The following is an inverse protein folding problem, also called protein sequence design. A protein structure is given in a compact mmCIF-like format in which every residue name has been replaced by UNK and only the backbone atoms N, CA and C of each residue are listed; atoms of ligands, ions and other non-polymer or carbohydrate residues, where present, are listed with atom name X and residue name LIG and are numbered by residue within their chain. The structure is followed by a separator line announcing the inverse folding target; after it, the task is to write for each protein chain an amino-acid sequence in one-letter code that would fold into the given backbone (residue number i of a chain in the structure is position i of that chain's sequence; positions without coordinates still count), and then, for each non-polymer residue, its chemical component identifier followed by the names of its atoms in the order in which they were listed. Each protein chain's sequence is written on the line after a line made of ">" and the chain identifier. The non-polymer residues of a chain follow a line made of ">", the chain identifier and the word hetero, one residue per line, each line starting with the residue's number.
data_IF_955515316976
#
_entry.id   IF_955515316976
#
_cell.length_a   1.000
_cell.length_b   1.000
_cell.length_c   1.000
_cell.angle_alpha   90.00
_cell.angle_beta   90.00
_cell.angle_gamma   90.00
#
_symmetry.space_group_name_H-M   'P 1'
#
loop_
_entity.id
_entity.type
_entity.pdbx_description
1 polymer ?
#
# COMPACT_ATOMS: atom_id res chain seq x y z
N UNK A 1 -41.41 35.77 -25.90
CA UNK A 1 -41.50 34.20 -26.45
C UNK A 1 -39.92 33.82 -26.80
N UNK A 2 -39.10 34.51 -27.02
CA UNK A 2 -37.57 34.00 -27.59
C UNK A 2 -37.07 33.15 -26.40
N UNK A 3 -37.32 34.37 -25.22
CA UNK A 3 -37.07 33.75 -23.81
C UNK A 3 -37.24 32.48 -23.16
N UNK A 4 -38.65 32.45 -23.32
CA UNK A 4 -39.32 31.77 -22.32
C UNK A 4 -39.04 30.45 -23.21
N UNK A 5 -38.65 30.27 -24.53
CA UNK A 5 -38.20 29.17 -25.61
C UNK A 5 -37.16 28.82 -24.99
N UNK A 6 -35.96 29.62 -25.15
CA UNK A 6 -35.02 29.40 -24.30
C UNK A 6 -34.98 28.43 -22.96
N UNK A 7 -35.32 29.20 -22.18
CA UNK A 7 -35.67 28.70 -20.87
C UNK A 7 -35.91 27.01 -20.92
N UNK A 8 -37.27 27.03 -21.92
CA UNK A 8 -37.92 25.65 -21.89
C UNK A 8 -37.04 24.42 -22.46
N UNK A 9 -35.88 25.10 -23.47
CA UNK A 9 -34.92 24.11 -24.06
C UNK A 9 -33.79 23.64 -22.86
N UNK A 10 -33.30 24.49 -21.77
CA UNK A 10 -32.66 24.34 -21.44
C UNK A 10 -33.22 23.77 -20.42
N UNK A 11 -34.20 23.77 -19.35
CA UNK A 11 -35.13 22.92 -18.92
C UNK A 11 -34.89 21.46 -19.70
N UNK A 12 -35.68 21.08 -20.81
CA UNK A 12 -35.62 19.71 -21.37
C UNK A 12 -34.43 18.91 -21.45
N UNK A 13 -33.13 19.44 -21.49
CA UNK A 13 -31.85 19.55 -21.92
C UNK A 13 -31.74 18.94 -20.26
N UNK A 14 -31.88 20.08 -18.89
CA UNK A 14 -31.00 19.58 -17.98
C UNK A 14 -31.97 18.22 -17.49
N UNK A 15 -33.41 18.07 -18.14
CA UNK A 15 -33.88 16.75 -17.68
C UNK A 15 -33.73 15.63 -18.38
N UNK A 16 -33.42 15.82 -19.32
CA UNK A 16 -32.78 14.55 -20.10
C UNK A 16 -31.25 13.99 -19.96
N UNK A 17 -30.74 14.90 -19.58
CA UNK A 17 -29.11 14.37 -18.62
C UNK A 17 -29.57 13.59 -17.54
N UNK A 18 -30.80 14.02 -16.84
CA UNK A 18 -31.46 13.22 -15.47
C UNK A 18 -32.26 11.95 -15.65
N UNK A 19 -32.47 11.30 -16.90
CA UNK A 19 -33.05 10.34 -17.51
C UNK A 19 -31.67 8.95 -18.01
N UNK A 20 -30.66 10.18 -19.24
CA UNK A 20 -29.92 9.29 -19.51
C UNK A 20 -28.30 9.06 -18.46
N UNK A 21 -28.65 9.79 -17.09
CA UNK A 21 -27.88 8.96 -15.93
C UNK A 21 -28.24 8.06 -15.36
N UNK A 22 -28.85 6.59 -15.76
CA UNK A 22 -28.98 5.70 -15.05
C UNK A 22 -27.72 5.76 -13.50
N UNK A 23 -28.40 5.74 -12.62
CA UNK A 23 -27.52 5.51 -11.60
C UNK A 23 -27.78 4.23 -10.47
N UNK A 24 -26.46 3.39 -10.95
CA UNK A 24 -27.01 2.20 -10.09
C UNK A 24 -27.01 2.40 -8.84
N UNK A 25 -28.11 1.38 -8.23
CA UNK A 25 -28.25 1.63 -6.77
C UNK A 25 -27.40 1.09 -6.15
N UNK A 26 -26.83 1.48 -5.08
CA UNK A 26 -25.95 1.07 -4.09
C UNK A 26 -26.46 -0.50 -3.62
N UNK A 27 -25.60 -1.31 -3.91
CA UNK A 27 -25.63 -2.57 -3.73
C UNK A 27 -24.84 -2.90 -2.39
N UNK A 28 -25.22 -3.73 -0.96
CA UNK A 28 -25.31 -3.93 0.40
C UNK A 28 -24.17 -4.64 0.27
N UNK A 29 -23.17 -4.37 0.87
CA UNK A 29 -21.90 -5.71 1.06
C UNK A 29 -22.24 -5.89 2.91
N UNK A 30 -22.59 -7.60 2.76
CA UNK A 30 -22.61 -7.73 4.11
C UNK A 30 -21.51 -8.47 4.52
N UNK A 31 -21.51 -8.37 5.68
CA UNK A 31 -20.02 -8.83 6.43
C UNK A 31 -19.39 -9.86 6.44
N UNK A 32 -18.04 -10.09 5.88
CA UNK A 32 -17.98 -11.52 6.02
C UNK A 32 -16.93 -11.94 8.06
N UNK A 33 -16.94 -13.41 8.28
CA UNK A 33 -16.11 -13.40 9.34
C UNK A 33 -15.35 -13.34 8.95
N UNK A 34 -14.58 -12.58 10.38
CA UNK A 34 -13.00 -12.34 10.58
C UNK A 34 -12.17 -13.16 11.45
N UNK A 35 -11.08 -13.31 11.48
CA UNK A 35 -10.06 -13.82 12.62
C UNK A 35 -10.03 -12.64 13.59
N UNK A 36 -11.01 -12.96 14.46
CA UNK A 36 -10.66 -11.71 15.53
C UNK A 36 -10.08 -12.27 16.85
N UNK A 37 -10.49 -11.60 18.00
CA UNK A 37 -8.99 -11.91 18.83
C UNK A 37 -7.42 -11.85 19.09
N UNK A 38 -6.98 -11.01 18.23
CA UNK A 38 -5.74 -10.70 18.10
C UNK A 38 -5.35 -9.71 18.72
N UNK A 39 -4.25 -9.64 19.02
CA UNK A 39 -3.43 -8.69 20.25
C UNK A 39 -3.05 -7.37 19.65
N UNK A 40 -3.45 -6.43 19.94
CA UNK A 40 -2.93 -5.00 19.33
C UNK A 40 -1.82 -4.78 19.50
N UNK A 41 -1.17 -5.21 20.39
CA UNK A 41 0.39 -4.63 20.76
C UNK A 41 1.20 -5.09 19.88
N UNK A 42 1.01 -6.36 19.68
CA UNK A 42 1.41 -7.36 18.92
C UNK A 42 1.48 -6.84 17.63
N UNK A 43 0.00 -6.35 17.09
CA UNK A 43 0.17 -6.25 15.43
C UNK A 43 0.72 -4.79 15.66
N UNK A 44 0.61 -4.13 16.67
CA UNK A 44 1.49 -2.65 16.30
C UNK A 44 3.21 -2.95 16.12
N UNK A 45 3.32 -3.85 17.29
CA UNK A 45 4.79 -4.50 16.98
C UNK A 45 5.41 -5.12 15.73
N UNK A 46 4.37 -5.95 15.23
CA UNK A 46 4.81 -6.54 13.90
C UNK A 46 5.09 -6.10 12.55
N UNK A 47 4.20 -4.85 12.97
CA UNK A 47 3.78 -3.61 11.62
C UNK A 47 4.81 -3.06 11.60
N UNK A 48 5.54 -2.35 12.63
CA UNK A 48 6.79 -1.94 12.44
C UNK A 48 8.32 -2.64 12.39
N UNK A 49 8.17 -3.96 12.82
CA UNK A 49 9.60 -4.75 12.82
C UNK A 49 9.46 -5.98 12.25
N UNK A 50 8.16 -6.43 11.81
CA UNK A 50 8.11 -7.76 10.92
C UNK A 50 8.67 -8.12 9.69
N UNK A 51 8.84 -9.42 9.89
CA UNK A 51 9.57 -9.32 8.56
C UNK A 51 8.47 -9.97 7.50
N UNK A 52 7.07 -9.12 7.39
CA UNK A 52 5.81 -9.43 6.36
C UNK A 52 6.71 -8.76 4.56
N UNK A 53 7.32 -8.67 4.38
CA UNK A 53 8.30 -8.53 3.22
C UNK A 53 9.56 -8.78 3.21
N UNK A 54 10.30 -10.27 3.27
CA UNK A 54 11.40 -10.82 3.15
C UNK A 54 12.87 -10.35 2.16
N UNK A 55 12.16 -9.32 1.64
CA UNK A 55 13.25 -9.31 0.25
C UNK A 55 13.44 -7.07 0.27
N UNK A 56 14.39 -7.31 -0.27
CA UNK A 56 15.14 -6.05 -0.23
C UNK A 56 15.96 -5.02 -0.02
N UNK A 57 16.42 -3.90 0.34
CA UNK A 57 18.14 -3.48 -0.16
C UNK A 57 19.02 -3.82 0.69
N UNK A 58 20.52 -4.28 0.35
CA UNK A 58 21.11 -4.15 1.48
C UNK A 58 21.74 -3.67 2.18
N UNK A 59 21.69 -3.62 3.59
CA UNK A 59 21.40 -2.94 4.60
C UNK A 59 22.80 -1.67 4.23
N UNK A 60 23.81 -1.68 4.05
CA UNK A 60 24.76 -0.93 4.00
C UNK A 60 24.87 0.26 2.63
N UNK A 61 23.83 -0.29 1.75
CA UNK A 61 23.85 0.74 0.18
C UNK A 61 22.46 1.13 0.86
N UNK A 62 21.34 0.77 1.64
CA UNK A 62 20.54 1.56 1.84
C UNK A 62 20.71 2.47 2.60
N UNK A 63 21.61 2.74 3.45
CA UNK A 63 22.01 3.67 4.49
C UNK A 63 22.91 4.82 4.29
N UNK A 64 23.56 3.84 2.87
CA UNK A 64 24.27 5.38 2.40
C UNK A 64 23.65 5.52 1.36
N UNK A 65 22.48 5.05 0.61
CA UNK A 65 21.25 5.99 -0.14
C UNK A 65 20.53 7.20 0.54
N UNK A 66 20.37 6.59 1.47
CA UNK A 66 18.83 7.68 2.69
C UNK A 66 19.59 9.11 3.38
N UNK A 67 21.21 8.62 3.57
CA UNK A 67 22.10 9.51 4.07
C UNK A 67 21.54 9.73 5.79
N UNK A 68 20.77 11.10 5.88
CA UNK A 68 20.32 11.42 7.85
C UNK A 68 19.06 11.44 7.33
N UNK A 69 18.25 10.45 7.76
CA UNK A 69 16.79 10.51 7.53
C UNK A 69 16.24 11.27 9.08
N UNK A 70 14.81 11.68 9.22
CA UNK A 70 14.24 12.16 10.11
C UNK A 70 13.79 10.83 10.52
N UNK A 71 13.78 10.44 11.93
CA UNK A 71 13.14 9.15 13.04
C UNK A 71 12.67 9.72 13.51
N UNK A 72 10.75 9.05 13.61
CA UNK A 72 9.66 9.34 13.81
C UNK A 72 9.46 8.59 15.00
N UNK A 73 9.94 6.81 14.54
CA UNK A 73 9.62 5.90 15.47
C UNK A 73 10.45 5.53 16.15
N UNK A 74 10.54 5.46 17.47
CA UNK A 74 11.99 4.49 18.50
C UNK A 74 11.97 3.38 18.48
N UNK A 75 12.76 2.38 17.73
CA UNK A 75 12.53 1.07 17.84
C UNK A 75 14.27 0.94 18.23
N UNK A 76 13.52 -0.50 19.22
CA UNK A 76 14.95 -0.60 19.98
C UNK A 76 15.33 -2.12 19.31
N UNK A 77 15.50 -1.88 18.39
CA UNK A 77 15.59 -3.55 17.44
C UNK A 77 16.42 -3.07 16.02
N UNK A 78 16.79 -4.42 15.28
CA UNK A 78 17.15 -4.05 14.25
C UNK A 78 17.12 -3.11 13.19
N UNK A 79 15.68 -2.13 13.10
CA UNK A 79 15.18 -1.40 12.80
C UNK A 79 15.69 0.42 13.24
N UNK A 80 16.30 0.09 14.27
CA UNK A 80 17.21 1.26 14.95
C UNK A 80 17.50 2.47 14.08
N UNK A 81 16.98 3.42 13.57
CA UNK A 81 17.26 4.37 12.96
C UNK A 81 16.93 4.44 11.15
N UNK A 82 15.96 3.84 11.04
CA UNK A 82 15.73 3.41 9.93
C UNK A 82 14.74 4.09 10.14
N UNK A 83 14.34 4.85 8.87
CA UNK A 83 12.82 5.71 8.37
C UNK A 83 11.19 4.64 8.62
N UNK A 84 10.49 5.11 9.03
CA UNK A 84 9.21 4.25 9.51
C UNK A 84 8.58 3.10 8.55
N UNK A 85 8.94 3.81 7.41
CA UNK A 85 8.33 2.98 6.13
C UNK A 85 9.15 2.17 5.48
N UNK A 86 10.01 1.68 6.47
CA UNK A 86 11.33 0.41 6.24
C UNK A 86 11.36 0.00 7.33
N UNK A 87 11.68 -1.23 7.11
CA UNK A 87 12.04 -2.42 7.90
C UNK A 87 13.10 -3.10 7.85
N UNK A 88 14.39 -3.64 8.71
CA UNK A 88 15.36 -4.50 8.26
C UNK A 88 14.56 -5.96 8.84
N UNK A 89 15.30 -5.89 7.53
CA UNK A 89 14.75 -8.14 8.03
C UNK A 89 15.85 -8.77 7.28
N UNK A 90 16.15 -10.39 8.08
CA UNK A 90 16.94 -11.13 7.43
C UNK A 90 16.92 -12.15 6.34
N UNK A 91 17.77 -11.68 4.84
CA UNK A 91 16.95 -12.56 3.85
C UNK A 91 17.42 -14.03 4.04
N UNK A 92 17.23 -14.93 3.42
CA UNK A 92 17.25 -16.42 2.83
C UNK A 92 18.79 -16.99 3.84
N UNK A 93 20.03 -16.26 3.07
CA UNK A 93 21.47 -16.50 3.28
C UNK A 93 21.65 -15.57 4.99
N UNK A 94 21.36 -15.29 5.80
CA UNK A 94 21.23 -14.34 6.54
C UNK A 94 21.77 -13.27 6.86
N UNK A 95 21.92 -12.50 5.66
CA UNK A 95 22.19 -11.21 5.04
C UNK A 95 20.98 -10.59 5.97
N UNK A 96 21.04 -9.15 5.89
CA UNK A 96 20.46 -7.94 6.42
C UNK A 96 20.24 -7.38 5.41
N UNK A 97 18.83 -6.96 5.16
CA UNK A 97 18.07 -6.31 3.62
C UNK A 97 17.14 -4.94 4.43
N UNK A 98 16.91 -4.14 3.79
CA UNK A 98 16.09 -2.98 4.42
C UNK A 98 14.93 -3.17 3.38
N UNK A 99 13.75 -3.56 3.66
CA UNK A 99 12.50 -3.96 3.20
C UNK A 99 11.27 -2.82 2.86
N UNK A 100 10.74 -2.36 2.04
CA UNK A 100 9.87 -1.72 2.50
C UNK A 100 8.36 -2.56 2.92
N UNK A 101 7.92 -1.11 3.60
CA UNK A 101 7.09 -2.09 4.94
C UNK A 101 5.49 -1.03 4.65
N UNK A 102 4.23 -1.54 5.59
CA UNK A 102 3.27 -1.27 4.83
C UNK A 102 3.10 0.30 5.36
N UNK A 103 3.47 1.06 5.84
CA UNK A 103 3.84 2.55 6.38
C UNK A 103 4.42 3.29 5.25
N UNK A 104 5.17 3.21 4.26
CA UNK A 104 5.07 3.68 3.22
C UNK A 104 3.98 4.32 2.46
N UNK A 105 2.89 3.21 2.56
CA UNK A 105 1.33 4.40 1.88
C UNK A 105 0.30 4.38 2.75
N UNK A 106 0.52 3.61 4.20
CA UNK A 106 -0.66 3.63 5.36
C UNK A 106 0.35 4.46 6.71
N UNK A 107 0.89 5.37 6.19
CA UNK A 107 0.93 6.93 7.07
C UNK A 107 1.76 7.79 6.43
N UNK A 108 1.58 9.41 6.53
CA UNK A 108 1.51 10.40 6.63
C UNK A 108 2.39 11.08 7.94
N UNK A 109 3.77 11.45 7.09
CA UNK A 109 3.94 13.08 8.41
C UNK A 109 3.66 14.02 7.65
N UNK A 110 3.04 14.51 8.96
CA UNK A 110 2.35 16.23 8.43
C UNK A 110 2.89 16.99 10.00
N UNK A 111 2.74 18.15 9.65
CA UNK A 111 3.49 19.19 11.05
C UNK A 111 4.34 18.44 11.66
N UNK A 112 5.39 18.31 11.16
CA UNK A 112 6.31 17.30 11.97
C UNK A 112 6.12 16.10 12.65
N UNK A 113 4.72 15.03 12.76
CA UNK A 113 4.16 14.34 13.29
C UNK A 113 4.00 13.26 12.44
N UNK A 114 4.44 12.26 12.70
CA UNK A 114 4.23 10.73 11.93
C UNK A 114 2.81 10.41 12.64
N UNK A 115 1.66 10.34 11.30
CA UNK A 115 0.34 9.86 11.41
C UNK A 115 0.24 8.23 10.86
N UNK A 116 0.20 6.82 11.56
CA UNK A 116 -0.09 5.70 11.02
C UNK A 116 -1.65 6.06 11.18
N UNK A 117 -1.94 5.24 9.91
CA UNK A 117 -3.36 5.06 9.55
C UNK A 117 -3.85 6.42 8.66
N UNK A 118 -2.68 7.05 8.69
CA UNK A 118 -2.89 8.20 7.69
C UNK A 118 -2.38 8.01 6.47
N UNK A 119 -3.56 8.06 5.20
CA UNK A 119 -3.17 7.85 3.83
C UNK A 119 -2.01 8.97 3.45
N UNK A 120 -0.46 8.29 2.73
CA UNK A 120 0.48 8.76 2.41
C UNK A 120 -0.58 9.76 1.04
N UNK A 121 -0.48 10.76 1.02
CA UNK A 121 -0.32 11.31 -0.45
C UNK A 121 1.16 12.18 -0.72
N UNK A 122 2.29 12.12 -0.02
CA UNK A 122 3.31 12.55 -1.09
C UNK A 122 4.41 11.44 -1.46
N UNK A 123 3.68 10.51 -1.61
CA UNK A 123 4.74 9.41 -2.17
C UNK A 123 4.41 9.85 -4.01
N UNK A 124 5.05 10.14 -4.74
CA UNK A 124 5.61 10.18 -6.07
C UNK A 124 5.62 8.98 -6.77
N UNK A 125 4.07 8.51 -7.73
CA UNK A 125 4.13 7.25 -8.16
C UNK A 125 4.50 8.12 -9.69
N UNK A 126 4.34 9.34 -9.97
CA UNK A 126 4.45 10.36 -11.00
C UNK A 126 5.98 10.26 -11.75
N UNK A 127 6.93 10.08 -10.82
CA UNK A 127 7.92 9.88 -11.19
C UNK A 127 8.86 8.72 -12.17
N UNK A 128 9.21 8.78 -12.88
CA UNK A 128 9.46 7.41 -13.99
C UNK A 128 11.10 7.20 -13.56
N UNK A 129 11.53 8.24 -13.22
CA UNK A 129 12.91 8.29 -12.66
C UNK A 129 13.45 6.63 -11.42
N UNK A 130 12.41 7.09 -10.52
CA UNK A 130 13.09 6.25 -9.16
C UNK A 130 12.96 4.99 -8.93
N UNK A 131 11.51 4.31 -10.05
CA UNK A 131 11.83 3.08 -10.29
C UNK A 131 11.92 2.36 -11.19
N UNK A 132 12.52 3.51 -12.31
CA UNK A 132 13.32 3.04 -13.68
C UNK A 132 14.13 1.69 -13.71
N UNK A 133 13.75 0.84 -15.26
CA UNK A 133 14.01 -0.01 -14.73
C UNK A 133 16.00 -0.10 -14.82
N UNK A 134 15.90 0.64 -15.52
CA UNK A 134 17.93 1.78 -15.94
C UNK A 134 18.30 1.57 -14.74
N UNK A 135 17.79 2.58 -13.58
CA UNK A 135 18.48 2.63 -12.44
C UNK A 135 18.45 1.10 -11.19
N UNK A 136 17.63 0.29 -11.98
CA UNK A 136 17.40 -0.74 -10.92
C UNK A 136 18.81 -1.98 -11.83
N UNK A 137 18.70 -1.83 -12.64
CA UNK A 137 19.95 -2.25 -13.75
C UNK A 137 21.62 -2.51 -13.21
N UNK A 138 21.16 -0.81 -13.14
CA UNK A 138 22.57 0.07 -12.62
C UNK A 138 22.82 -0.63 -11.06
N UNK A 139 22.13 -0.54 -10.60
CA UNK A 139 22.11 -1.00 -9.05
C UNK A 139 22.63 -2.14 -9.43
N UNK A 140 21.53 -3.64 -10.08
CA UNK A 140 22.62 -4.62 -9.70
C UNK A 140 23.64 -5.08 -10.26
N UNK A 141 23.86 -4.08 -11.67
CA UNK A 141 25.24 -4.06 -11.73
C UNK A 141 26.54 -4.09 -10.59
N UNK A 142 26.29 -2.52 -9.98
CA UNK A 142 27.00 -2.21 -9.13
C UNK A 142 27.09 -3.36 -7.57
N UNK A 143 26.29 -3.88 -7.34
CA UNK A 143 26.14 -4.71 -6.13
C UNK A 143 26.67 -6.00 -6.77
N UNK A 144 26.38 -6.87 -7.87
CA UNK A 144 27.07 -7.77 -8.57
C UNK A 144 28.33 -7.75 -8.42
N UNK A 145 29.12 -6.64 -8.46
CA UNK A 145 30.72 -6.50 -9.08
C UNK A 145 30.87 -6.29 -7.79
N UNK A 146 30.57 -5.16 -6.42
CA UNK A 146 31.22 -4.67 -4.97
C UNK A 146 30.46 -5.91 -3.42
N UNK A 147 30.19 -6.29 -3.93
CA UNK A 147 28.74 -6.81 -2.73
C UNK A 147 28.23 -8.51 -3.28
N UNK A 148 28.90 -9.74 -3.94
CA UNK A 148 28.19 -10.81 -4.58
C UNK A 148 27.69 -11.70 -3.59
N UNK A 149 28.13 -11.56 -2.64
CA UNK A 149 27.38 -12.26 -1.24
C UNK A 149 25.82 -11.85 -0.90
N UNK A 150 26.14 -10.00 -0.97
CA UNK A 150 24.79 -9.35 -0.49
C UNK A 150 23.89 -9.16 -2.00
N UNK A 151 24.33 -9.24 -3.03
CA UNK A 151 23.49 -9.12 -4.25
C UNK A 151 22.67 -10.84 -4.16
N UNK A 152 23.14 -11.63 -3.58
CA UNK A 152 22.70 -13.05 -3.55
C UNK A 152 21.07 -12.79 -2.84
N UNK A 153 21.20 -12.24 -1.64
CA UNK A 153 20.38 -11.57 -0.66
C UNK A 153 19.23 -11.07 -1.40
N UNK A 154 19.38 -10.31 -2.50
CA UNK A 154 18.30 -9.19 -3.02
C UNK A 154 18.08 -9.37 -4.11
N UNK A 155 18.88 -10.40 -4.96
CA UNK A 155 18.56 -10.96 -6.23
C UNK A 155 17.02 -11.05 -6.67
N UNK A 156 16.36 -11.98 -5.95
CA UNK A 156 14.97 -12.06 -6.15
C UNK A 156 14.28 -10.55 -6.29
N UNK A 157 14.45 -9.88 -5.54
CA UNK A 157 13.58 -8.29 -4.95
C UNK A 157 14.02 -7.76 -6.26
N UNK A 158 14.99 -7.50 -7.14
CA UNK A 158 15.88 -7.06 -8.15
C UNK A 158 15.24 -7.35 -9.43
N UNK A 159 14.53 -8.57 -9.24
CA UNK A 159 13.82 -9.48 -10.31
C UNK A 159 12.29 -9.19 -10.52
N UNK A 160 11.85 -9.28 -9.21
CA UNK A 160 10.64 -8.51 -9.41
C UNK A 160 10.33 -7.07 -9.49
N UNK A 161 11.38 -6.17 -8.75
CA UNK A 161 11.15 -4.76 -9.21
C UNK A 161 11.33 -5.06 -10.59
N UNK A 162 12.29 -4.82 -11.06
CA UNK A 162 12.32 -4.86 -12.55
C UNK A 162 11.15 -4.89 -13.37
N UNK A 163 10.40 -6.14 -13.08
CA UNK A 163 8.65 -6.54 -13.41
C UNK A 163 8.14 -5.57 -13.63
N UNK A 164 7.73 -5.36 -12.13
CA UNK A 164 6.46 -4.25 -11.89
C UNK A 164 7.07 -2.77 -11.99
N UNK A 165 7.88 -2.75 -12.39
CA UNK A 165 8.44 -1.20 -11.85
C UNK A 165 7.38 -0.30 -13.57
N UNK A 166 7.75 -0.97 -14.58
CA UNK A 166 6.78 -0.45 -16.00
C UNK A 166 5.05 -0.28 -16.04
N UNK A 167 4.81 -1.03 -14.54
CA UNK A 167 3.18 -0.98 -14.55
C UNK A 167 2.87 0.19 -13.37
N UNK A 168 3.69 0.66 -12.62
CA UNK A 168 3.42 1.35 -11.84
C UNK A 168 3.11 3.06 -11.35
N UNK A 169 3.13 3.28 -12.50
CA UNK A 169 3.75 4.88 -12.83
C UNK A 169 1.87 5.14 -12.70
N UNK A 170 1.81 6.69 -12.22
CA UNK A 170 0.35 7.48 -12.20
C UNK A 170 0.86 8.57 -13.13
N UNK A 171 -0.30 9.21 -13.80
CA UNK A 171 -0.61 10.40 -14.65
C UNK A 171 -0.38 11.74 -13.16
N UNK A 172 -0.83 11.19 -11.93
CA UNK A 172 -1.15 12.39 -11.11
C UNK A 172 -0.09 12.09 -9.78
N UNK A 173 0.30 13.18 -9.22
CA UNK A 173 0.53 12.61 -7.89
C UNK A 173 -0.66 12.71 -6.40
N UNK A 174 0.29 12.05 -5.67
CA UNK A 174 -1.05 11.65 -4.47
C UNK A 174 -1.67 10.54 -4.42
N UNK A 175 -1.76 9.80 -5.58
CA UNK A 175 -2.31 8.99 -5.61
C UNK A 175 -1.47 7.44 -5.65
N UNK A 176 -2.21 6.65 -5.58
CA UNK A 176 -1.20 5.39 -5.30
C UNK A 176 -1.30 4.16 -6.16
N UNK A 177 -0.55 3.10 -6.19
CA UNK A 177 -0.61 2.20 -7.59
C UNK A 177 -0.64 0.59 -7.11
N UNK A 178 -1.37 0.64 -5.69
CA UNK A 178 -1.42 -0.19 -4.62
C UNK A 178 -2.07 -1.76 -4.87
N UNK A 179 -3.72 -1.60 -5.77
CA UNK A 179 -4.39 -2.44 -6.60
C UNK A 179 -3.38 -2.53 -7.78
N UNK A 180 -2.89 -2.03 -8.85
CA UNK A 180 -2.34 -2.06 -9.93
C UNK A 180 -0.98 -3.17 -9.38
N UNK A 181 -0.07 -3.11 -8.45
CA UNK A 181 0.40 -3.61 -7.81
C UNK A 181 0.00 -5.04 -7.13
N UNK A 182 -0.86 -5.54 -6.95
CA UNK A 182 -1.46 -6.41 -6.50
C UNK A 182 -2.13 -7.29 -7.77
N UNK A 183 -2.34 -6.80 -8.31
CA UNK A 183 -2.86 -7.13 -10.10
C UNK A 183 -1.39 -7.53 -10.79
N UNK A 184 -0.58 -7.08 -10.98
CA UNK A 184 0.73 -7.10 -11.59
C UNK A 184 1.12 -8.46 -11.05
N UNK A 185 1.43 -8.23 -9.60
CA UNK A 185 1.76 -9.34 -8.55
C UNK A 185 1.09 -10.93 -8.58
N UNK A 186 0.08 -11.03 -8.79
CA UNK A 186 -1.22 -11.88 -8.43
C UNK A 186 -0.75 -12.71 -10.11
N UNK A 187 -0.35 -11.64 -11.37
CA UNK A 187 -0.19 -12.16 -12.71
C UNK A 187 0.78 -13.03 -13.03
N UNK A 188 1.97 -12.89 -11.83
CA UNK A 188 3.21 -12.93 -12.16
C UNK A 188 3.33 -14.23 -11.02
N UNK A 189 2.82 -14.56 -9.89
CA UNK A 189 2.64 -15.62 -8.89
C UNK A 189 1.79 -16.84 -9.55
N UNK A 190 2.22 -18.15 -9.23
CA UNK A 190 1.28 -19.51 -9.43
C UNK A 190 0.71 -19.22 -8.01
N UNK A 191 -0.99 -19.69 -8.69
CA UNK A 191 -1.73 -19.14 -7.18
C UNK A 191 -1.66 -20.02 -6.41
N UNK A 192 -1.10 -21.19 -6.01
CA UNK A 192 -0.96 -22.49 -5.08
C UNK A 192 0.24 -22.31 -4.90
N UNK A 193 1.15 -22.62 -5.21
CA UNK A 193 2.57 -22.51 -4.70
C UNK A 193 3.41 -21.13 -4.67
N UNK A 194 2.86 -19.73 -5.12
CA UNK A 194 3.24 -18.65 -4.81
C UNK A 194 4.47 -18.11 -5.39
N UNK A 195 5.08 -19.43 -6.64
CA UNK A 195 6.41 -19.27 -7.13
C UNK A 195 6.37 -18.05 -8.11
N UNK A 196 7.18 -17.28 -8.57
CA UNK A 196 7.20 -16.59 -9.73
C UNK A 196 7.52 -16.92 -10.78
N UNK A 197 6.87 -16.51 -11.76
CA UNK A 197 6.52 -16.49 -13.42
C UNK A 197 7.16 -15.28 -14.12
N UNK A 198 8.59 -15.24 -14.39
CA UNK A 198 9.05 -14.07 -15.61
C UNK A 198 7.75 -13.55 -16.67
N UNK A 199 7.21 -14.42 -17.34
CA UNK A 199 5.83 -14.14 -17.81
C UNK A 199 4.50 -14.40 -17.04
N UNK A 200 3.42 -12.83 -16.96
CA UNK A 200 2.43 -13.18 -16.61
C UNK A 200 1.29 -13.92 -17.08
N UNK A 201 1.10 -14.55 -16.44
CA UNK A 201 -0.04 -15.42 -16.45
C UNK A 201 -1.59 -15.62 -16.60
N UNK A 202 -1.81 -14.30 -16.77
CA UNK A 202 -3.35 -13.52 -16.59
C UNK A 202 -2.88 -12.41 -16.75
N UNK A 203 -3.90 -11.86 -18.29
CA UNK A 203 -3.60 -10.40 -18.98
C UNK A 203 -4.04 -9.66 -17.71
N UNK A 204 -2.84 -8.04 -17.85
CA UNK A 204 -2.87 -7.65 -16.96
C UNK A 204 -3.40 -5.87 -18.09
N UNK A 205 -4.34 -5.34 -17.31
CA UNK A 205 -4.78 -4.89 -18.58
C UNK A 205 -3.79 -3.41 -18.35
N UNK A 206 -4.05 -2.70 -19.77
CA UNK A 206 -2.82 -1.31 -20.23
C UNK A 206 -3.10 -0.42 -19.38
N UNK A 207 -4.17 -0.21 -18.87
CA UNK A 207 -4.99 0.76 -18.21
C UNK A 207 -4.39 1.48 -16.57
N UNK A 208 -3.41 2.03 -15.80
CA UNK A 208 -3.61 1.75 -14.23
C UNK A 208 -4.56 3.36 -14.02
N UNK A 209 -5.58 2.55 -13.04
CA UNK A 209 -6.45 3.11 -12.50
C UNK A 209 -5.96 3.58 -10.71
N UNK A 210 -5.26 4.50 -10.60
CA UNK A 210 -5.10 4.63 -9.11
C UNK A 210 -5.96 5.12 -8.44
N UNK A 211 -5.59 4.84 -7.02
CA UNK A 211 -6.22 4.90 -5.97
C UNK A 211 -5.60 5.66 -4.92
N UNK A 212 -6.00 6.94 -3.90
CA UNK A 212 -5.95 6.91 -2.52
C UNK A 212 -6.18 5.99 -1.43
N UNK A 213 -5.23 6.14 -0.72
CA UNK A 213 -4.73 5.45 0.37
C UNK A 213 -6.10 5.41 1.58
N UNK A 214 -6.31 4.49 1.84
CA UNK A 214 -7.61 4.91 2.62
C UNK A 214 -7.33 5.02 4.23
N UNK A 215 -7.82 5.65 5.23
CA UNK A 215 -7.32 5.90 6.50
C UNK A 215 -7.96 4.95 7.16
N UNK A 216 -6.96 4.15 7.78
CA UNK A 216 -7.12 2.53 8.26
C UNK A 216 -7.99 2.98 9.31
N UNK A 217 -8.24 4.05 10.32
CA UNK A 217 -9.22 4.07 11.75
C UNK A 217 -10.56 4.19 11.01
N UNK A 218 -10.48 3.88 9.61
CA UNK A 218 -12.05 3.90 9.24
C UNK A 218 -12.38 2.29 8.46
N UNK A 219 -11.49 1.48 8.80
CA UNK A 219 -11.68 -0.11 8.60
C UNK A 219 -13.25 -0.56 9.46
N UNK A 220 -12.96 -0.29 10.84
CA UNK A 220 -13.84 -0.89 11.51
C UNK A 220 -15.28 -0.50 11.36
N UNK A 221 -15.22 0.59 10.40
CA UNK A 221 -17.28 1.15 9.90
C UNK A 221 -17.30 -0.10 8.37
N UNK A 222 -16.62 -0.91 8.11
CA UNK A 222 -16.67 -1.20 6.58
C UNK A 222 -16.30 -2.71 6.25
N UNK A 223 -17.92 -3.56 5.98
CA UNK A 223 -17.74 -5.12 5.64
C UNK A 223 -17.27 -5.26 4.43
N UNK A 224 -16.13 -4.20 3.75
CA UNK A 224 -14.96 -5.07 2.48
C UNK A 224 -14.18 -4.02 2.60
N UNK A 225 -12.73 -4.21 2.13
CA UNK A 225 -11.57 -3.59 1.58
C UNK A 225 -11.85 -3.04 0.52
N UNK A 226 -11.09 -1.84 0.33
CA UNK A 226 -10.70 -1.38 -0.76
C UNK A 226 -12.12 -0.22 -1.39
N UNK A 227 -11.88 0.40 -2.59
CA UNK A 227 -12.79 1.73 -2.89
C UNK A 227 -14.13 0.80 -2.90
N UNK A 228 -14.10 -0.11 -4.34
CA UNK A 228 -14.92 -0.42 -4.99
C UNK A 228 -15.50 -1.92 -3.58
N UNK A 229 -15.22 -1.93 -2.50
CA UNK A 229 -15.51 -3.16 -1.71
C UNK A 229 -15.15 -4.58 -1.92
N UNK A 230 -14.53 -4.93 -2.86
CA UNK A 230 -13.81 -6.05 -3.95
C UNK A 230 -13.62 -6.61 -2.53
N UNK A 231 -12.54 -6.63 -1.62
CA UNK A 231 -11.78 -7.23 -0.35
C UNK A 231 -12.85 -7.58 0.92
N UNK A 232 -13.79 -8.96 0.22
CA UNK A 232 -14.80 -9.28 1.32
C UNK A 232 -14.26 -10.86 1.49
N UNK A 233 -14.76 -11.24 2.56
CA UNK A 233 -13.87 -12.40 3.38
C UNK A 233 -12.70 -12.26 4.16
N UNK A 234 -11.72 -12.67 4.32
CA UNK A 234 -10.75 -12.61 5.73
C UNK A 234 -10.01 -11.37 4.97
N UNK A 235 -9.92 -10.63 6.25
CA UNK A 235 -9.45 -9.22 6.18
C UNK A 235 -7.60 -9.11 6.12
N UNK A 236 -7.74 -10.38 7.22
CA UNK A 236 -6.05 -10.55 7.02
C UNK A 236 -5.32 -10.65 5.89
N UNK A 237 -6.05 -11.77 5.25
CA UNK A 237 -5.29 -12.17 4.02
C UNK A 237 -5.21 -11.30 3.00
N UNK A 238 -5.96 -9.79 2.65
CA UNK A 238 -5.88 -9.07 2.14
C UNK A 238 -4.46 -8.04 2.72
N UNK A 239 -4.57 -7.68 3.84
CA UNK A 239 -3.21 -6.96 4.67
C UNK A 239 -1.92 -7.67 3.74
N UNK A 240 -2.16 -9.17 3.81
CA UNK A 240 -0.65 -9.69 3.64
C UNK A 240 -0.14 -9.49 2.07
N UNK A 241 -1.42 -8.89 1.00
CA UNK A 241 -1.09 -8.78 -0.45
C UNK A 241 0.55 -8.34 -1.35
N UNK A 242 1.30 -7.43 -0.27
CA UNK A 242 2.42 -6.91 -0.17
C UNK A 242 3.27 -7.74 0.24
N UNK A 243 3.36 -9.11 0.63
CA UNK A 243 3.89 -10.17 0.57
C UNK A 243 4.56 -11.07 -0.26
N UNK A 244 3.53 -10.98 -1.88
CA UNK A 244 3.49 -11.56 -2.61
C UNK A 244 4.99 -10.54 -3.78
N UNK A 245 5.37 -9.80 -2.96
CA UNK A 245 6.65 -8.93 -4.10
C UNK A 245 7.83 -9.54 -3.76
N UNK A 246 7.86 -10.90 -2.24
CA UNK A 246 9.10 -11.48 -2.33
C UNK A 246 9.32 -12.62 -1.73
N UNK A 247 8.07 -12.94 -1.58
CA UNK A 247 7.73 -14.46 -1.25
C UNK A 247 8.37 -15.84 -2.23
N UNK A 248 8.49 -16.87 -1.64
CA UNK A 248 9.45 -17.95 -2.78
C UNK A 248 8.30 -18.61 -2.43
N UNK A 249 7.18 -19.21 -1.46
CA UNK A 249 6.68 -20.69 -1.21
C UNK A 249 5.79 -20.18 -0.15
N UNK A 250 4.89 -21.28 -0.27
CA UNK A 250 3.61 -20.69 1.02
C UNK A 250 3.75 -20.83 2.63
N UNK A 251 5.34 -21.42 2.51
CA UNK A 251 5.49 -21.22 4.09
C UNK A 251 5.86 -20.03 4.81
N UNK A 252 6.21 -19.34 4.09
CA UNK A 252 7.15 -17.60 4.47
C UNK A 252 4.87 -16.92 4.63
N UNK A 253 4.10 -16.92 3.55
CA UNK A 253 3.23 -16.51 3.61
C UNK A 253 1.58 -17.21 4.93
N UNK A 254 2.32 -18.58 5.16
CA UNK A 254 1.65 -19.09 6.23
C UNK A 254 2.33 -18.38 7.45
N UNK A 255 3.47 -18.27 7.98
CA UNK A 255 3.73 -17.51 8.90
C UNK A 255 3.08 -16.02 8.92
N UNK A 256 3.50 -15.25 7.86
CA UNK A 256 2.58 -13.78 7.81
C UNK A 256 1.51 -14.32 8.41
N UNK A 257 0.52 -14.54 7.44
CA UNK A 257 -1.00 -14.71 7.75
C UNK A 257 -1.05 -15.30 9.09
N UNK A 258 -0.48 -15.58 9.65
CA UNK A 258 -0.51 -16.17 11.36
C UNK A 258 -0.84 -15.04 12.11
N UNK A 259 0.48 -13.56 11.97
CA UNK A 259 0.21 -12.91 12.69
C UNK A 259 -0.67 -11.44 11.90
N UNK A 260 -1.64 -11.52 11.13
CA UNK A 260 -2.25 -10.76 10.49
C UNK A 260 -3.64 -10.79 11.33
N UNK A 261 -4.29 -11.48 12.14
CA UNK A 261 -5.68 -11.14 13.07
C UNK A 261 -4.93 -10.00 14.61
N UNK A 262 -3.65 -10.01 15.06
CA UNK A 262 -2.90 -8.98 15.77
C UNK A 262 -2.79 -7.35 14.90
N UNK A 263 -2.49 -7.90 13.66
CA UNK A 263 -2.19 -6.63 12.61
C UNK A 263 -3.33 -6.22 12.65
N UNK A 264 -4.60 -6.62 12.39
CA UNK A 264 -5.55 -6.63 12.34
C UNK A 264 -6.41 -5.75 13.20
N UNK A 265 -6.35 -6.43 14.55
CA UNK A 265 -6.57 -5.92 16.03
C UNK A 265 -6.03 -4.45 16.12
N UNK A 266 -4.86 -4.12 15.93
CA UNK A 266 -4.21 -3.18 15.77
C UNK A 266 -5.07 -1.73 15.46
N UNK A 267 -5.14 -2.18 13.66
CA UNK A 267 -5.99 -1.56 12.65
C UNK A 267 -7.22 -0.93 13.24
N UNK A 268 -8.05 -1.65 14.00
CA UNK A 268 -8.99 -1.79 14.50
C UNK A 268 -9.33 -0.66 15.28
N UNK A 269 -8.12 -0.79 16.25
CA UNK A 269 -7.62 0.18 17.39
C UNK A 269 -7.35 1.94 17.22
N UNK A 270 -7.14 1.81 15.91
CA UNK A 270 -6.90 3.15 15.89
C UNK A 270 -8.12 4.42 15.74
N UNK A 271 -7.86 5.57 16.07
CA UNK A 271 -8.82 6.87 16.04
C UNK A 271 -8.19 7.65 15.12
N UNK A 272 -8.80 8.11 14.43
CA UNK A 272 -8.31 9.72 13.81
C UNK A 272 -8.51 10.60 14.77
N UNK A 273 -7.07 11.51 14.58
CA UNK A 273 -6.53 12.19 15.32
C UNK A 273 -7.55 13.83 15.54
N UNK A 274 -7.85 14.16 16.58
CA UNK A 274 -8.45 15.62 16.54
C UNK A 274 -7.45 16.49 15.99
N UNK A 275 -8.83 17.85 15.38
CA UNK A 275 -8.71 18.42 14.55
C UNK A 275 -7.54 19.89 15.48
N UNK A 276 -6.34 19.75 15.10
CA UNK A 276 -5.83 20.62 16.30
C UNK A 276 -6.11 22.54 16.59
N UNK A 277 -6.96 22.58 15.48
CA UNK A 277 -7.26 24.09 15.42
C UNK A 277 -8.20 24.38 16.34
N UNK A 278 -8.67 25.91 16.42
CA UNK A 278 -9.96 26.14 17.06
C UNK A 278 -11.29 25.58 15.85
N UNK A 279 -12.56 25.52 16.72
CA UNK A 279 -13.54 25.32 15.85
C UNK A 279 -14.80 26.11 16.17
N UNK A 280 -15.36 26.41 14.72
CA UNK A 280 -16.46 27.44 15.41
C UNK A 280 -17.46 26.39 15.54
N UNK A 281 -18.01 26.86 16.82
CA UNK A 281 -19.53 25.32 17.19
C UNK A 281 -20.44 25.82 17.20
N UNK A 282 -20.63 27.37 16.07
CA UNK A 282 -22.21 27.58 16.11
C UNK A 282 -22.34 26.86 14.47
N UNK A 283 -21.01 27.25 13.64
CA UNK A 283 -21.00 26.65 12.43
C UNK A 283 -20.53 25.36 11.94
N UNK A 284 -20.38 24.81 12.98
CA UNK A 284 -20.06 23.00 13.04
C UNK A 284 -21.39 22.76 13.23
N UNK A 285 -22.31 23.24 14.34
CA UNK A 285 -23.41 22.33 14.95
C UNK A 285 -24.37 22.72 13.90
N UNK A 286 -24.45 23.93 12.98
CA UNK A 286 -25.10 23.98 11.65
C UNK A 286 -25.10 22.74 10.88
N UNK A 287 -23.51 22.39 10.67
CA UNK A 287 -22.99 21.33 9.75
C UNK A 287 -23.48 19.66 9.81
N UNK A 288 -24.22 19.57 11.18
CA UNK A 288 -24.68 18.12 11.40
C UNK A 288 -25.44 17.44 10.75
#
# INVERSE_FOLDING_TARGET
>A
MKKHFILFILFITCLSFTFFIKRDEPVFVPPSPQRTGGDSAKGYYYLLNGDYIKGGIPEMAFRKAIGKPVIYLKRDSANEGIPHDYTAVKAFNGEIVIAPNCLQCHSQVFEDKLYIGLGNTFVDFSDRETMSVKNLEKGEKLLKTLTPKKWKATEHFFEVAKTIGPYLYTETRGVNTADRLAAVLAAHRDPVTFKWNPEAQIKIPEQVIPSDVPAWWLLKKKNGMFYTAFGRGDFGRFLMASNLLTVNDTSESAEVDSHMPDVLAYINSLEAPKYPKAIDEALAEKGR
#
